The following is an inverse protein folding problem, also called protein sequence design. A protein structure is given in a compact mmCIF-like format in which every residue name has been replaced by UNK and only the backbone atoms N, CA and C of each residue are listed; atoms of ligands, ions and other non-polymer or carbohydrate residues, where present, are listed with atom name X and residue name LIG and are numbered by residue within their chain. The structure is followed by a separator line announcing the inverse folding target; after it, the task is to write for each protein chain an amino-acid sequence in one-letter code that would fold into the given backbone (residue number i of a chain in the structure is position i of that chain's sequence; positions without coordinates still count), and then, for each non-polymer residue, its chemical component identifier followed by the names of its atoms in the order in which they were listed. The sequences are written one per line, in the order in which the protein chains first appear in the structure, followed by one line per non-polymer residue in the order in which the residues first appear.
data_IF_008126222763
#
_entry.id   IF_008126222763
#
_cell.length_a   1.000
_cell.length_b   1.000
_cell.length_c   1.000
_cell.angle_alpha   90.00
_cell.angle_beta   90.00
_cell.angle_gamma   90.00
#
_symmetry.space_group_name_H-M   'P 1'
#
loop_
_entity.id
_entity.type
_entity.pdbx_description
1 polymer ?
#
# COMPACT_ATOMS: atom_id res chain seq x y z
N UNK A 1 27.31 18.92 -6.47
CA UNK A 1 26.09 19.15 -5.50
C UNK A 1 24.97 19.67 -6.19
N UNK A 2 24.25 19.18 -6.70
CA UNK A 2 22.91 19.19 -7.47
C UNK A 2 21.73 19.62 -6.26
N UNK A 3 21.32 21.26 -6.05
CA UNK A 3 20.94 21.78 -4.56
C UNK A 3 19.13 21.39 -5.29
N UNK A 4 18.57 20.58 -3.85
CA UNK A 4 17.45 20.14 -3.71
C UNK A 4 16.83 21.17 -4.33
N UNK A 5 16.42 22.24 -4.16
CA UNK A 5 16.04 23.71 -4.05
C UNK A 5 15.60 23.97 -5.89
N UNK A 6 16.54 23.55 -6.31
CA UNK A 6 16.10 23.41 -8.06
C UNK A 6 15.90 22.57 -8.87
N UNK A 7 15.43 22.24 -8.37
CA UNK A 7 13.75 21.30 -9.09
C UNK A 7 12.85 22.30 -9.16
N UNK A 8 13.06 22.55 -10.60
CA UNK A 8 12.23 23.50 -11.10
C UNK A 8 11.37 22.26 -11.65
N UNK A 9 9.94 21.49 -11.48
CA UNK A 9 9.06 20.78 -11.90
C UNK A 9 9.00 20.70 -13.54
N UNK A 10 10.06 19.96 -13.58
CA UNK A 10 10.30 18.90 -14.85
C UNK A 10 8.59 18.44 -14.44
N UNK A 11 7.62 18.39 -14.03
CA UNK A 11 6.71 17.41 -14.26
C UNK A 11 6.95 16.27 -15.41
N UNK A 12 7.62 15.05 -15.69
CA UNK A 12 7.16 14.14 -16.71
C UNK A 12 5.58 14.45 -16.32
N UNK A 13 4.56 14.94 -17.45
CA UNK A 13 3.44 14.07 -17.41
C UNK A 13 3.45 12.77 -17.85
N UNK A 14 3.88 11.93 -16.82
CA UNK A 14 3.00 10.41 -16.50
C UNK A 14 1.64 10.77 -16.84
N UNK A 15 1.58 10.74 -18.03
CA UNK A 15 -0.26 10.56 -18.47
C UNK A 15 -0.70 9.85 -17.55
N UNK A 16 -1.17 9.88 -16.60
CA UNK A 16 -2.24 9.13 -16.11
C UNK A 16 -3.26 8.81 -17.06
N UNK A 17 -3.02 7.76 -18.38
CA UNK A 17 -3.94 7.45 -18.78
C UNK A 17 -5.30 7.45 -18.36
N UNK A 18 -5.52 8.24 -18.31
CA UNK A 18 -6.93 8.23 -17.66
C UNK A 18 -8.19 7.49 -18.24
N UNK A 19 -8.18 6.11 -18.22
CA UNK A 19 -9.61 5.35 -17.84
C UNK A 19 -9.64 5.10 -16.18
N UNK A 20 -10.14 5.06 -15.98
CA UNK A 20 -10.86 4.83 -14.26
C UNK A 20 -10.52 3.21 -14.21
N UNK A 21 -9.89 3.35 -12.52
CA UNK A 21 -9.80 2.06 -12.20
C UNK A 21 -8.07 1.51 -12.15
N UNK A 22 -7.30 2.00 -13.03
CA UNK A 22 -6.09 1.54 -13.22
C UNK A 22 -4.63 2.72 -12.84
N UNK A 23 -4.69 2.78 -11.12
CA UNK A 23 -4.02 3.87 -10.70
C UNK A 23 -2.65 3.04 -10.53
N UNK A 24 -1.19 3.95 -10.73
CA UNK A 24 -0.05 3.11 -10.06
C UNK A 24 0.15 2.71 -8.70
N UNK A 25 -0.06 2.21 -7.72
CA UNK A 25 0.06 1.52 -6.19
C UNK A 25 1.37 1.53 -6.14
N UNK A 26 2.69 0.94 -6.55
CA UNK A 26 3.97 0.80 -5.58
C UNK A 26 4.64 0.95 -7.18
N UNK A 27 5.94 1.22 -6.60
CA UNK A 27 7.49 1.07 -7.70
C UNK A 27 8.20 0.62 -6.79
N UNK A 28 9.17 -0.16 -7.66
CA UNK A 28 10.28 -0.23 -7.58
C UNK A 28 11.44 0.02 -8.76
N UNK A 29 12.76 0.04 -7.88
CA UNK A 29 13.70 0.26 -8.72
C UNK A 29 14.95 -0.37 -8.39
N UNK A 30 15.95 -1.54 -9.63
CA UNK A 30 16.99 -1.84 -9.26
C UNK A 30 18.36 -0.94 -8.76
N UNK A 31 18.78 -1.32 -7.74
CA UNK A 31 20.15 -0.25 -7.02
C UNK A 31 21.36 -0.61 -8.75
N UNK A 32 21.52 0.26 -9.02
CA UNK A 32 22.64 0.33 -9.97
C UNK A 32 21.99 0.31 -11.75
N UNK A 33 20.71 -0.19 -12.04
CA UNK A 33 20.39 -0.30 -13.00
C UNK A 33 19.63 1.05 -13.37
N UNK A 34 19.32 1.67 -14.89
CA UNK A 34 18.29 2.45 -14.72
C UNK A 34 17.04 2.56 -15.54
N UNK A 35 16.90 1.57 -14.52
CA UNK A 35 15.62 1.16 -14.54
C UNK A 35 14.43 1.02 -13.20
N UNK A 36 13.28 1.72 -13.90
CA UNK A 36 12.50 1.68 -12.61
C UNK A 36 11.22 1.03 -13.29
N UNK A 37 10.19 0.51 -12.34
CA UNK A 37 8.99 -0.43 -12.49
C UNK A 37 7.91 0.46 -11.51
N UNK A 38 6.84 0.05 -12.10
CA UNK A 38 5.79 0.65 -11.38
C UNK A 38 4.19 -0.48 -11.76
N UNK A 39 4.05 -0.76 -10.13
CA UNK A 39 2.81 -1.44 -10.58
C UNK A 39 1.84 -1.19 -10.52
N UNK A 40 0.54 -1.19 -11.69
CA UNK A 40 -0.48 -0.63 -11.29
C UNK A 40 -2.01 -1.34 -10.72
N UNK A 41 -2.93 -1.26 -10.30
CA UNK A 41 -3.54 -1.61 -9.13
C UNK A 41 -4.39 -2.76 -9.99
N UNK A 42 -4.40 -2.82 -11.38
CA UNK A 42 -5.05 -3.87 -12.24
C UNK A 42 -4.00 -4.88 -12.23
N UNK A 43 -2.97 -4.91 -12.16
CA UNK A 43 -1.75 -6.27 -12.03
C UNK A 43 -0.52 -5.85 -12.91
N UNK A 44 -0.85 -5.47 -13.40
CA UNK A 44 0.12 -4.51 -14.77
C UNK A 44 1.18 -3.94 -14.39
N UNK A 45 2.34 -4.57 -14.64
CA UNK A 45 4.17 -3.72 -14.16
C UNK A 45 4.18 -3.04 -15.71
N UNK A 46 4.45 -1.73 -15.73
CA UNK A 46 5.13 -1.05 -16.69
C UNK A 46 6.26 -0.38 -16.15
N UNK A 47 7.83 -0.04 -16.76
CA UNK A 47 9.12 -0.09 -16.54
C UNK A 47 9.40 1.34 -17.49
N UNK A 48 10.18 1.88 -17.25
CA UNK A 48 10.53 2.86 -17.31
C UNK A 48 12.26 3.35 -17.36
N UNK A 49 13.19 3.29 -18.51
CA UNK A 49 14.20 3.70 -18.75
C UNK A 49 14.63 5.00 -18.46
N UNK A 50 15.40 5.28 -17.45
CA UNK A 50 15.98 6.18 -17.42
C UNK A 50 17.46 6.54 -17.70
N UNK A 51 17.17 7.28 -18.96
CA UNK A 51 18.49 7.55 -19.71
C UNK A 51 19.24 9.21 -19.38
N UNK A 52 20.60 9.29 -19.17
CA UNK A 52 20.88 10.54 -18.79
C UNK A 52 20.79 11.58 -19.90
N UNK A 53 20.86 10.93 -21.21
CA UNK A 53 20.87 12.02 -22.39
C UNK A 53 19.46 12.19 -22.46
N UNK A 54 18.24 11.61 -22.36
CA UNK A 54 17.37 12.28 -22.16
C UNK A 54 16.39 13.00 -20.99
N UNK A 55 17.64 13.57 -20.64
CA UNK A 55 16.82 15.40 -19.94
C UNK A 55 16.48 16.05 -20.77
N UNK A 56 16.18 15.98 -22.09
CA UNK A 56 15.38 17.04 -23.25
C UNK A 56 14.50 16.59 -23.64
N UNK A 57 13.87 15.24 -22.95
CA UNK A 57 12.66 14.34 -24.01
C UNK A 57 11.49 14.88 -22.80
N UNK A 58 10.41 15.54 -23.34
CA UNK A 58 9.51 16.10 -22.45
C UNK A 58 8.74 14.86 -21.58
N UNK A 59 8.32 13.90 -22.34
CA UNK A 59 7.49 12.59 -21.96
C UNK A 59 8.34 11.28 -22.14
N UNK A 60 8.55 10.34 -21.59
CA UNK A 60 8.95 9.05 -21.76
C UNK A 60 7.97 7.95 -21.39
N UNK A 61 7.63 7.38 -22.54
CA UNK A 61 6.61 6.21 -22.45
C UNK A 61 6.80 5.26 -21.74
N UNK A 62 5.69 4.69 -20.85
CA UNK A 62 6.23 3.55 -19.86
C UNK A 62 5.72 2.28 -20.74
N UNK A 63 6.68 1.16 -20.92
CA UNK A 63 6.19 -0.31 -21.39
C UNK A 63 6.15 -1.04 -20.62
N UNK A 64 5.06 -1.40 -21.26
CA UNK A 64 4.18 -2.85 -20.58
C UNK A 64 5.41 -3.76 -19.99
N UNK A 65 5.65 -4.13 -19.22
CA UNK A 65 6.44 -5.41 -18.76
C UNK A 65 5.91 -6.26 -18.34
N UNK A 66 5.05 -6.91 -17.83
CA UNK A 66 4.33 -8.05 -17.50
C UNK A 66 2.86 -7.41 -16.44
N UNK A 67 2.11 -8.31 -17.27
CA UNK A 67 0.58 -8.70 -16.04
C UNK A 67 0.57 -9.61 -15.28
N UNK A 68 0.25 -9.29 -14.14
CA UNK A 68 0.57 -10.44 -13.16
C UNK A 68 -0.83 -11.50 -12.92
N UNK A 69 -2.31 -10.81 -13.67
CA UNK A 69 -2.95 -11.64 -14.09
C UNK A 69 -2.83 -12.93 -14.71
N UNK A 70 -1.71 -13.08 -15.56
CA UNK A 70 -1.44 -13.81 -16.25
C UNK A 70 -0.70 -15.22 -15.64
N UNK A 71 -0.41 -14.72 -13.77
CA UNK A 71 -0.30 -15.91 -13.07
C UNK A 71 -1.00 -16.57 -11.84
N UNK A 72 -1.81 -15.92 -11.97
CA UNK A 72 -3.16 -16.36 -11.10
C UNK A 72 -4.20 -16.68 -11.65
N UNK A 73 -4.55 -18.33 -10.21
CA UNK A 73 -5.82 -19.04 -10.76
C UNK A 73 -7.09 -18.25 -10.39
N UNK A 74 -7.00 -17.03 -9.84
CA UNK A 74 -8.42 -16.84 -9.15
C UNK A 74 -8.92 -15.69 -10.00
N UNK A 75 -10.18 -15.92 -10.58
CA UNK A 75 -10.94 -15.28 -11.25
C UNK A 75 -11.85 -14.22 -10.24
N UNK A 76 -11.54 -14.35 -9.33
CA UNK A 76 -11.80 -13.21 -8.06
C UNK A 76 -11.15 -11.81 -7.93
N UNK A 77 -9.92 -12.24 -8.14
CA UNK A 77 -8.08 -11.02 -8.51
C UNK A 77 -9.26 -10.17 -9.31
N UNK A 78 -10.30 -9.50 -8.95
CA UNK A 78 -11.11 -7.83 -9.12
C UNK A 78 -9.46 -7.13 -10.07
N UNK A 79 -9.74 -6.56 -10.73
CA UNK A 79 -9.06 -5.08 -11.26
C UNK A 79 -9.34 -4.20 -10.45
N UNK A 80 -7.75 -4.01 -9.62
CA UNK A 80 -7.69 -3.03 -8.49
C UNK A 80 -7.02 -3.46 -7.03
N UNK A 81 -7.10 -5.32 -6.86
CA UNK A 81 -6.32 -5.90 -6.03
C UNK A 81 -4.66 -5.38 -5.40
N UNK A 82 -3.88 -5.23 -6.65
CA UNK A 82 -2.53 -5.32 -6.36
C UNK A 82 -2.19 -3.73 -5.85
N UNK A 83 -1.21 -3.91 -4.75
CA UNK A 83 -1.09 -2.86 -3.61
C UNK A 83 0.00 -2.75 -3.74
N UNK A 84 1.50 -4.00 -3.58
CA UNK A 84 2.69 -3.73 -2.49
C UNK A 84 3.58 -4.34 -4.18
N UNK A 85 4.84 -4.14 -4.19
CA UNK A 85 5.74 -3.77 -5.03
C UNK A 85 7.36 -3.66 -4.63
N UNK A 86 8.25 -4.95 -4.38
CA UNK A 86 9.72 -4.90 -4.25
C UNK A 86 10.66 -5.81 -5.14
N UNK A 87 11.39 -4.60 -5.09
CA UNK A 87 12.51 -5.58 -6.04
C UNK A 87 13.43 -6.48 -4.62
N UNK A 88 13.76 -7.61 -4.83
CA UNK A 88 14.57 -8.19 -3.98
C UNK A 88 15.90 -8.93 -4.78
N UNK A 89 17.02 -8.39 -4.17
CA UNK A 89 18.61 -8.07 -5.06
C UNK A 89 18.70 -9.80 -4.88
N UNK A 90 18.77 -10.34 -4.32
CA UNK A 90 18.99 -12.04 -4.11
C UNK A 90 18.52 -12.37 -4.59
N UNK A 91 16.92 -12.20 -5.32
CA UNK A 91 16.52 -13.52 -6.11
C UNK A 91 16.53 -12.82 -7.27
N UNK A 92 16.80 -11.64 -7.86
CA UNK A 92 16.73 -10.77 -9.06
C UNK A 92 15.44 -10.34 -9.57
N UNK A 93 14.23 -10.46 -8.63
CA UNK A 93 12.75 -10.48 -8.43
C UNK A 93 11.87 -9.74 -8.24
N UNK A 94 11.09 -8.71 -9.00
CA UNK A 94 10.06 -8.55 -8.74
C UNK A 94 8.92 -9.14 -7.73
N UNK A 95 8.74 -8.67 -6.04
CA UNK A 95 7.65 -9.94 -6.17
C UNK A 95 6.77 -8.69 -5.57
N UNK A 96 5.36 -9.22 -5.52
CA UNK A 96 4.40 -8.56 -5.76
C UNK A 96 3.41 -9.20 -5.01
N UNK A 97 2.50 -8.25 -4.55
CA UNK A 97 1.45 -8.82 -3.77
C UNK A 97 -0.06 -7.84 -3.79
N UNK A 98 -1.00 -8.71 -3.66
CA UNK A 98 -2.69 -8.10 -3.45
C UNK A 98 -3.15 -8.30 -2.23
N UNK A 99 -4.38 -7.43 -2.34
CA UNK A 99 -5.08 -7.44 -1.44
C UNK A 99 -6.23 -8.34 -1.17
N UNK A 100 -5.97 -9.43 -2.10
CA UNK A 100 -6.67 -10.62 -2.23
C UNK A 100 -5.99 -11.95 -1.47
N UNK A 101 -5.10 -11.34 -2.08
CA UNK A 101 -3.90 -12.78 -0.95
C UNK A 101 -2.63 -13.40 -1.67
N UNK A 102 -2.87 -13.33 -2.86
CA UNK A 102 -1.79 -13.18 -4.03
C UNK A 102 -0.49 -12.70 -3.95
N UNK A 103 0.79 -13.90 -4.07
CA UNK A 103 1.86 -13.12 -4.18
C UNK A 103 2.69 -13.94 -4.85
N UNK A 104 2.97 -13.09 -6.05
CA UNK A 104 3.74 -13.47 -7.20
C UNK A 104 4.94 -12.96 -7.53
N UNK A 105 6.14 -13.89 -7.88
CA UNK A 105 7.59 -13.46 -7.96
C UNK A 105 7.81 -13.64 -9.12
N UNK A 106 8.20 -12.28 -9.83
CA UNK A 106 8.59 -11.86 -11.17
C UNK A 106 9.94 -12.19 -11.41
N UNK A 107 10.20 -12.62 -12.20
CA UNK A 107 12.17 -12.78 -12.64
C UNK A 107 12.48 -11.34 -13.61
N UNK A 108 13.23 -10.54 -13.58
CA UNK A 108 13.11 -9.89 -14.21
C UNK A 108 13.72 -9.98 -15.63
N UNK A 109 14.68 -10.63 -15.79
CA UNK A 109 15.75 -11.30 -16.81
C UNK A 109 14.76 -11.87 -17.90
N UNK A 110 14.31 -12.79 -17.41
CA UNK A 110 13.37 -13.86 -18.05
C UNK A 110 12.08 -13.40 -18.57
N UNK A 111 11.33 -12.13 -17.77
CA UNK A 111 10.27 -11.69 -17.39
C UNK A 111 8.99 -12.65 -17.65
N UNK A 112 9.50 -13.37 -16.69
CA UNK A 112 8.41 -14.75 -16.37
C UNK A 112 8.17 -14.54 -14.68
N UNK A 113 6.69 -14.82 -14.98
CA UNK A 113 5.98 -15.33 -13.17
C UNK A 113 5.84 -15.98 -12.75
N UNK A 114 5.75 -16.81 -10.92
CA UNK A 114 5.11 -17.14 -10.68
C UNK A 114 4.34 -17.38 -8.97
N UNK A 115 3.00 -17.39 -8.97
CA UNK A 115 2.59 -17.83 -7.84
C UNK A 115 2.86 -18.22 -6.95
N UNK A 116 3.47 -17.59 -5.72
CA UNK A 116 4.71 -18.04 -4.95
C UNK A 116 3.74 -18.61 -3.50
N UNK A 117 2.47 -17.48 -3.50
CA UNK A 117 1.47 -18.12 -2.60
C UNK A 117 0.00 -17.30 -2.52
N UNK A 118 -0.67 -18.06 -1.84
CA UNK A 118 -2.06 -17.18 -1.76
C UNK A 118 -2.37 -17.23 -0.37
N UNK A 119 -2.94 -16.27 0.07
CA UNK A 119 -3.37 -16.28 1.48
C UNK A 119 -5.19 -15.72 1.60
N UNK A 120 -5.75 -17.24 1.75
CA UNK A 120 -7.32 -16.65 1.40
C UNK A 120 -8.29 -15.62 2.37
N UNK A 121 -7.46 -15.19 3.49
CA UNK A 121 -8.33 -13.76 4.14
C UNK A 121 -7.44 -12.60 3.61
N UNK A 122 -6.86 -12.90 2.36
CA UNK A 122 -6.14 -11.60 2.03
C UNK A 122 -5.15 -10.98 2.95
N UNK A 123 -4.73 -9.66 2.43
CA UNK A 123 -3.36 -8.71 2.54
C UNK A 123 -3.83 -7.89 3.32
N UNK A 124 -2.98 -7.21 4.64
CA UNK A 124 -3.13 -5.93 4.75
C UNK A 124 -2.37 -4.88 4.76
N UNK A 125 -1.17 -5.78 4.72
CA UNK A 125 0.46 -5.16 5.04
C UNK A 125 2.13 -6.13 4.39
N UNK A 126 2.57 -5.41 3.65
CA UNK A 126 3.61 -6.30 3.88
C UNK A 126 4.59 -5.52 3.32
N UNK A 127 5.88 -6.25 4.13
CA UNK A 127 6.70 -5.46 4.53
C UNK A 127 8.43 -6.80 4.48
N UNK A 128 9.69 -6.20 4.14
CA UNK A 128 10.70 -6.94 4.08
C UNK A 128 11.70 -6.39 5.10
N UNK A 129 12.66 -7.39 5.75
CA UNK A 129 13.44 -6.85 6.15
C UNK A 129 14.67 -6.14 5.11
N UNK A 130 15.01 -5.22 6.06
CA UNK A 130 16.55 -4.11 5.02
C UNK A 130 17.01 -5.51 4.54
N UNK A 131 17.56 -6.72 5.07
CA UNK A 131 18.37 -7.38 3.83
C UNK A 131 17.57 -8.17 3.36
N UNK A 132 16.69 -8.61 3.24
CA UNK A 132 15.64 -8.76 2.10
C UNK A 132 15.27 -10.44 2.32
N UNK A 133 16.32 -11.06 3.63
CA UNK A 133 15.71 -12.54 3.65
C UNK A 133 14.60 -12.46 4.43
N UNK A 134 13.89 -11.94 4.83
CA UNK A 134 12.49 -12.16 5.14
C UNK A 134 11.09 -11.45 4.70
N UNK A 135 10.11 -12.11 4.53
CA UNK A 135 9.00 -11.07 4.08
C UNK A 135 7.90 -11.10 5.79
N UNK A 136 7.51 -10.25 6.01
CA UNK A 136 6.07 -9.71 6.80
C UNK A 136 5.13 -9.43 6.51
N UNK A 137 3.86 -10.59 6.70
CA UNK A 137 2.51 -10.08 5.67
C UNK A 137 1.79 -10.22 7.08
N UNK A 138 0.84 -8.91 7.14
CA UNK A 138 -0.51 -9.45 7.95
C UNK A 138 -1.32 -9.42 6.87
N UNK A 139 -1.90 -10.42 7.49
CA UNK A 139 -3.08 -11.41 6.80
C UNK A 139 -4.64 -10.34 6.92
N UNK A 140 -5.86 -10.58 6.29
CA UNK A 140 -7.00 -10.14 6.79
C UNK A 140 -7.70 -10.85 7.83
N UNK A 141 -7.15 -12.02 8.23
CA UNK A 141 -7.82 -12.65 9.54
C UNK A 141 -7.26 -12.17 10.77
N UNK A 142 -5.75 -10.97 10.83
CA UNK A 142 -5.28 -10.49 11.68
C UNK A 142 -4.49 -11.16 12.23
N UNK A 143 -3.71 -12.12 11.60
CA UNK A 143 -2.32 -12.59 12.13
C UNK A 143 -1.36 -12.17 11.31
N UNK A 144 -0.26 -12.33 12.03
CA UNK A 144 1.41 -11.86 11.36
C UNK A 144 1.58 -13.34 10.80
N UNK A 145 2.17 -12.91 9.63
CA UNK A 145 3.06 -14.41 8.93
C UNK A 145 4.22 -13.71 8.75
N UNK A 146 5.10 -14.28 8.49
CA UNK A 146 6.81 -14.31 8.42
C UNK A 146 7.14 -15.71 7.65
N UNK A 147 7.92 -15.00 6.41
CA UNK A 147 8.24 -16.03 5.34
C UNK A 147 9.97 -15.75 5.28
N UNK A 148 10.28 -17.07 4.79
CA UNK A 148 11.77 -17.07 4.11
C UNK A 148 11.76 -16.04 2.49
N UNK A 149 13.07 -15.90 2.04
CA UNK A 149 12.89 -15.69 0.94
C UNK A 149 12.66 -16.70 -0.05
N UNK A 150 12.66 -18.06 0.07
CA UNK A 150 12.32 -19.32 -0.63
C UNK A 150 10.98 -19.57 -0.23
N UNK A 151 10.22 -18.58 0.67
CA UNK A 151 8.48 -18.41 0.39
C UNK A 151 8.16 -19.80 1.52
N UNK A 152 9.12 -20.10 2.54
CA UNK A 152 8.85 -20.87 3.50
C UNK A 152 8.36 -20.27 5.15
N UNK A 153 7.08 -20.81 5.59
CA UNK A 153 6.81 -20.22 6.48
C UNK A 153 7.80 -20.28 7.88
N UNK A 154 8.27 -19.34 8.42
CA UNK A 154 8.86 -19.37 9.55
C UNK A 154 8.42 -18.98 11.02
N UNK A 155 7.26 -18.16 10.46
CA UNK A 155 6.30 -17.60 12.27
C UNK A 155 4.99 -17.50 11.65
N UNK A 156 4.33 -17.92 12.50
CA UNK A 156 2.89 -17.42 12.58
C UNK A 156 2.27 -17.14 14.01
N UNK A 157 1.63 -15.68 13.84
CA UNK A 157 1.05 -15.63 15.39
C UNK A 157 -0.30 -14.68 14.94
N UNK A 158 -1.11 -15.11 15.47
CA UNK A 158 -2.18 -14.09 15.65
C UNK A 158 -2.04 -12.67 16.54
N UNK A 159 -2.35 -11.63 16.28
CA UNK A 159 -1.94 -9.90 16.53
C UNK A 159 -3.31 -10.00 17.07
N UNK A 160 -3.33 -9.58 18.26
CA UNK A 160 -4.60 -8.59 19.01
C UNK A 160 -4.86 -7.87 18.94
N UNK A 161 -3.33 -6.90 18.33
CA UNK A 161 -3.05 -5.29 18.15
C UNK A 161 -3.41 -5.16 17.06
N UNK A 162 -3.66 -6.16 15.32
CA UNK A 162 -4.08 -5.73 14.36
C UNK A 162 -5.73 -6.37 14.14
N UNK A 163 -6.14 -6.56 15.57
CA UNK A 163 -7.50 -6.71 15.60
C UNK A 163 -8.49 -5.20 16.08
N UNK A 164 -7.72 -4.15 16.34
CA UNK A 164 -8.23 -3.06 16.61
C UNK A 164 -9.42 -2.78 15.87
N UNK A 165 -10.19 -3.06 16.05
CA UNK A 165 -11.32 -2.47 15.47
C UNK A 165 -11.83 -0.90 15.22
N UNK A 166 -12.07 -0.61 14.01
CA UNK A 166 -12.65 0.49 13.26
C UNK A 166 -12.38 1.79 15.20
N UNK A 167 -12.04 2.93 14.89
CA UNK A 167 -11.94 4.25 15.59
C UNK A 167 -13.41 4.44 14.93
N UNK A 168 -14.91 3.76 16.05
CA UNK A 168 -15.68 4.72 15.83
C UNK A 168 -15.87 5.85 16.37
N UNK A 169 -16.04 7.03 16.00
CA UNK A 169 -16.30 8.30 16.41
C UNK A 169 -16.87 8.37 17.41
N UNK A 170 -16.66 8.27 18.83
CA UNK A 170 -17.12 8.77 20.10
C UNK A 170 -18.07 9.92 19.94
N UNK A 171 -19.36 10.20 19.71
CA UNK A 171 -19.98 11.02 19.58
C UNK A 171 -19.80 12.23 20.74
N UNK A 172 -19.07 13.09 20.19
CA UNK A 172 -18.43 14.39 21.49
C UNK A 172 -19.95 14.87 22.13
N UNK A 173 -20.70 14.42 23.31
CA UNK A 173 -21.69 14.74 23.80
C UNK A 173 -21.54 16.30 24.49
N UNK A 174 -22.34 17.19 23.80
CA UNK A 174 -21.97 18.12 24.25
C UNK A 174 -23.67 18.49 25.24
N UNK A 175 -22.99 18.58 26.03
CA UNK A 175 -24.24 19.46 27.80
C UNK A 175 -22.59 19.66 28.92
N UNK A 176 -22.56 21.24 28.51
CA UNK A 176 -23.58 21.51 30.00
C UNK A 176 -23.35 23.04 29.84
N UNK A 177 -24.16 23.78 29.18
CA UNK A 177 -23.88 25.31 29.02
C UNK A 177 -23.93 25.67 30.98
N UNK A 178 -23.20 26.11 31.37
CA UNK A 178 -23.23 26.80 32.59
C UNK A 178 -23.23 28.81 32.52
N UNK A 179 -24.72 28.80 33.18
CA UNK A 179 -24.78 29.86 32.57
C UNK A 179 -26.10 30.40 33.50
N UNK A 180 -26.04 30.05 34.99
CA UNK A 180 -26.85 30.80 35.77
C UNK A 180 -26.57 32.22 36.68
N UNK A 181 -26.76 33.47 35.81
CA UNK A 181 -26.48 34.69 36.62
C UNK A 181 -28.29 35.26 37.27
N UNK A 182 -27.75 34.89 38.78
CA UNK A 182 -28.86 36.43 39.49
C UNK A 182 -30.25 36.55 38.96
N UNK A 183 -30.66 36.15 40.40
CA UNK A 183 -31.48 36.95 41.31
C UNK A 183 -33.40 37.15 41.20
N UNK A 184 -33.41 37.72 42.67
CA UNK A 184 -34.37 37.62 43.33
C UNK A 184 -35.27 36.50 44.09
N UNK A 185 -36.03 36.65 45.50
CA UNK A 185 -35.96 37.95 46.40
C UNK A 185 -37.21 37.10 47.46
N UNK A 186 -36.75 37.53 48.48
CA UNK A 186 -37.55 37.72 49.84
C UNK A 186 -38.84 37.04 50.21
N UNK A 187 -39.38 35.78 50.59
CA UNK A 187 -40.64 36.02 51.37
C UNK A 187 -40.56 35.04 52.25
N UNK A 188 -41.01 35.24 53.67
CA UNK A 188 -41.14 35.10 54.84
C UNK A 188 -42.49 34.51 55.26
N UNK A 189 -42.23 33.30 56.22
CA UNK A 189 -43.02 32.37 56.43
C UNK A 189 -44.15 32.70 57.19
N UNK A 190 -45.91 32.26 57.05
CA UNK A 190 -46.64 32.41 58.06
C UNK A 190 -47.55 31.41 57.73
N UNK A 191 -47.68 30.15 59.08
CA UNK A 191 -48.41 29.10 59.14
C UNK A 191 -48.99 29.63 60.30
N UNK A 192 -50.62 29.60 60.32
CA UNK A 192 -51.27 29.24 61.48
C UNK A 192 -52.94 29.29 60.86
N UNK A 193 -53.66 28.40 61.01
CA UNK A 193 -55.21 28.88 61.13
C UNK A 193 -55.88 29.92 60.85
#
# INVERSE_FOLDING_TARGET
MRNLVSLQRRVWALEASSQSENRCVAFASIPGDAQVFFLRSSGRIEALQLDEQDAHSPSKDLELFLDLREFVEDDDASAGCWRWMNYVAELGTLVCASTSGALVSVDVDTRDGEEVGNVDSGLRAVAWTSNQEMLALVTGAGSLLVMSNDWEVLHETRSRVLCLRSWSSVPLDKTKRVGAANSVGVKTPSLLR
#
